data_IF_145711337295
#
_entry.id   IF_145711337295
#
_cell.length_a   1.000
_cell.length_b   1.000
_cell.length_c   1.000
_cell.angle_alpha   90.00
_cell.angle_beta   90.00
_cell.angle_gamma   90.00
#
_symmetry.space_group_name_H-M   'P 1'
#
loop_
_entity.id
_entity.type
_entity.pdbx_description
1 polymer ?
#
# COMPACT_ATOMS: atom_id res chain seq x y z
N UNK A 1 -11.38 -4.39 26.05
CA UNK A 1 -12.25 -4.08 25.30
C UNK A 1 -12.34 -3.55 24.01
N UNK A 2 -12.46 -5.03 22.67
CA UNK A 2 -12.46 -4.04 21.47
C UNK A 2 -13.58 -2.90 21.06
N UNK A 3 -13.63 -1.96 20.95
CA UNK A 3 -15.05 -1.64 20.62
C UNK A 3 -15.59 -1.85 19.56
N UNK A 4 -16.60 -2.62 19.33
CA UNK A 4 -16.78 -2.58 17.97
C UNK A 4 -17.88 -1.39 17.34
N UNK A 5 -16.99 -1.37 16.19
CA UNK A 5 -16.92 -0.46 14.73
C UNK A 5 -18.44 -0.80 14.30
N UNK A 6 -18.93 0.17 14.43
CA UNK A 6 -19.90 -0.01 13.22
C UNK A 6 -19.99 0.29 11.17
N UNK A 7 -20.30 -0.10 10.99
CA UNK A 7 -20.33 0.02 9.33
C UNK A 7 -20.66 1.15 8.89
N UNK A 8 -21.39 2.07 9.92
CA UNK A 8 -21.84 3.65 9.29
C UNK A 8 -20.41 4.48 9.77
N UNK A 9 -19.87 4.00 11.09
CA UNK A 9 -18.13 4.43 11.53
C UNK A 9 -17.42 4.10 10.67
N UNK A 10 -17.37 2.86 10.18
CA UNK A 10 -16.18 2.97 9.19
C UNK A 10 -16.49 3.38 7.74
N UNK A 11 -17.37 3.49 7.34
CA UNK A 11 -17.87 4.02 6.27
C UNK A 11 -17.56 6.01 6.32
N UNK A 12 -17.78 6.11 7.33
CA UNK A 12 -17.78 7.99 7.86
C UNK A 12 -15.95 7.82 7.96
N UNK A 13 -15.26 7.28 8.41
CA UNK A 13 -13.52 7.12 8.75
C UNK A 13 -12.90 6.60 7.21
N UNK A 14 -13.75 5.98 6.30
CA UNK A 14 -13.39 5.87 5.09
C UNK A 14 -13.33 7.23 3.93
N UNK A 15 -14.08 7.95 4.20
CA UNK A 15 -14.67 9.09 3.46
C UNK A 15 -13.57 10.00 3.67
N UNK A 16 -12.63 9.85 4.76
CA UNK A 16 -11.51 11.16 5.46
C UNK A 16 -10.58 10.76 4.43
N UNK A 17 -10.78 9.34 3.70
CA UNK A 17 -9.71 8.83 2.81
C UNK A 17 -9.61 8.58 1.87
N UNK A 18 -10.43 9.76 0.74
CA UNK A 18 -11.49 9.60 0.10
C UNK A 18 -10.22 9.08 -1.38
N UNK A 19 -9.20 10.31 -1.58
CA UNK A 19 -8.29 9.73 -2.45
C UNK A 19 -7.66 8.56 -2.76
N UNK A 20 -7.50 7.37 -1.28
CA UNK A 20 -6.92 6.25 -1.42
C UNK A 20 -8.07 4.89 -1.69
N UNK A 21 -9.39 5.62 -0.60
CA UNK A 21 -10.28 4.63 -1.52
C UNK A 21 -10.49 4.78 -2.47
N UNK A 22 -10.68 5.09 -3.49
CA UNK A 22 -10.40 5.30 -5.19
C UNK A 22 -9.61 4.70 -5.36
N UNK A 23 -8.32 5.31 -5.70
CA UNK A 23 -7.08 4.25 -5.76
C UNK A 23 -7.06 3.01 -5.72
N UNK A 24 -7.47 2.60 -4.58
CA UNK A 24 -7.59 1.04 -4.19
C UNK A 24 -8.64 0.65 -5.29
N UNK A 25 -9.64 1.25 -5.50
CA UNK A 25 -10.83 0.66 -6.14
C UNK A 25 -10.48 0.33 -7.58
N UNK A 26 -9.54 1.56 -7.87
CA UNK A 26 -8.90 1.35 -9.33
C UNK A 26 -8.36 0.31 -9.43
N UNK A 27 -6.92 0.01 -8.46
CA UNK A 27 -6.28 -1.27 -8.32
C UNK A 27 -6.96 -2.51 -8.37
N UNK A 28 -7.81 -2.44 -7.46
CA UNK A 28 -8.28 -3.52 -7.31
C UNK A 28 -9.16 -4.08 -8.85
N UNK A 29 -10.15 -3.21 -9.30
CA UNK A 29 -10.71 -3.49 -10.90
C UNK A 29 -9.83 -3.67 -11.77
N UNK A 30 -9.02 -3.14 -12.19
CA UNK A 30 -8.38 -3.14 -13.13
C UNK A 30 -6.89 -4.30 -13.09
N UNK A 31 -5.99 -4.24 -11.64
CA UNK A 31 -5.41 -5.09 -11.74
C UNK A 31 -5.55 -5.92 -10.07
N UNK A 32 -6.75 -7.18 -10.37
CA UNK A 32 -6.90 -7.67 -9.28
C UNK A 32 -5.85 -8.57 -8.40
N UNK A 33 -5.24 -8.98 -9.21
CA UNK A 33 -4.23 -10.04 -8.95
C UNK A 33 -2.90 -9.40 -8.49
N UNK A 34 -2.55 -8.22 -8.85
CA UNK A 34 -1.21 -7.12 -8.12
C UNK A 34 -0.49 -7.65 -7.15
N UNK A 35 -1.38 -7.16 -6.26
CA UNK A 35 -0.78 -7.87 -4.77
C UNK A 35 -0.13 -9.37 -4.85
N UNK A 36 -1.13 -10.55 -5.65
CA UNK A 36 -0.63 -11.77 -5.42
C UNK A 36 0.37 -12.05 -6.40
N UNK A 37 0.75 -10.95 -7.61
CA UNK A 37 1.75 -10.97 -8.30
C UNK A 37 3.15 -10.82 -7.39
N UNK A 38 3.24 -9.33 -6.75
CA UNK A 38 4.34 -9.01 -6.18
C UNK A 38 4.64 -9.97 -4.79
N UNK A 39 3.91 -10.58 -4.38
CA UNK A 39 4.14 -12.04 -3.31
C UNK A 39 4.78 -12.76 -3.88
N UNK A 40 5.19 -13.03 -5.09
CA UNK A 40 5.61 -14.10 -5.89
C UNK A 40 7.06 -14.27 -6.36
N UNK A 41 6.72 -12.32 -6.16
CA UNK A 41 8.08 -12.02 -6.75
C UNK A 41 9.27 -12.22 -5.95
N UNK A 42 10.79 -12.90 -6.39
CA UNK A 42 11.75 -13.88 -5.78
C UNK A 42 12.11 -12.10 -5.43
N UNK A 43 12.87 -12.31 -4.21
CA UNK A 43 13.79 -11.22 -3.78
C UNK A 43 15.29 -12.00 -3.73
N UNK A 44 15.76 -10.98 -4.12
CA UNK A 44 16.91 -11.60 -4.49
C UNK A 44 18.27 -10.77 -3.01
N UNK A 45 17.70 -10.57 -2.32
CA UNK A 45 17.87 -9.53 -0.80
C UNK A 45 18.24 -11.33 0.22
N UNK A 46 19.32 -10.78 0.69
CA UNK A 46 19.52 -12.02 2.00
C UNK A 46 18.54 -11.22 3.20
N UNK A 47 17.67 -12.10 3.24
CA UNK A 47 16.39 -12.59 4.30
C UNK A 47 17.11 -12.49 5.69
N UNK A 48 18.29 -12.36 6.24
CA UNK A 48 18.48 -12.38 7.29
C UNK A 48 18.77 -10.85 7.88
N UNK A 49 19.06 -9.73 6.52
CA UNK A 49 19.25 -8.78 7.04
C UNK A 49 17.90 -7.29 6.58
N UNK A 50 16.56 -8.23 6.17
CA UNK A 50 15.59 -7.13 6.02
C UNK A 50 15.41 -6.87 7.39
N UNK A 51 14.39 -6.18 7.17
CA UNK A 51 13.09 -4.99 7.86
C UNK A 51 11.82 -5.18 7.51
N UNK A 52 11.80 -4.89 6.35
CA UNK A 52 10.58 -5.00 5.35
C UNK A 52 10.52 -6.63 3.96
N UNK A 53 9.32 -7.11 4.12
CA UNK A 53 9.28 -8.19 3.15
C UNK A 53 9.16 -7.45 1.40
N UNK A 54 9.35 -8.17 0.25
CA UNK A 54 9.65 -7.31 -0.73
C UNK A 54 8.55 -7.00 -1.41
N UNK A 55 7.13 -7.32 -1.06
CA UNK A 55 5.83 -6.84 -1.01
C UNK A 55 5.61 -5.29 -1.00
N UNK A 56 6.09 -4.90 0.45
CA UNK A 56 5.79 -3.87 0.78
C UNK A 56 6.79 -2.81 -0.32
N UNK A 57 8.11 -3.56 -0.12
CA UNK A 57 9.09 -2.18 -0.83
C UNK A 57 8.32 -2.20 -2.42
N UNK A 58 7.74 -3.06 -3.15
CA UNK A 58 6.92 -3.06 -4.28
C UNK A 58 6.02 -2.15 -4.26
N UNK A 59 5.44 -2.10 -3.47
CA UNK A 59 3.98 -1.50 -3.47
C UNK A 59 4.35 -0.27 -3.02
N UNK A 60 4.88 -0.23 -2.16
CA UNK A 60 5.52 1.24 -1.97
C UNK A 60 6.25 2.05 -3.14
N UNK A 61 7.13 1.52 -3.69
CA UNK A 61 7.29 2.27 -4.95
C UNK A 61 6.55 2.50 -6.20
N UNK A 62 5.36 1.73 -6.01
CA UNK A 62 4.15 1.84 -7.01
C UNK A 62 3.71 3.27 -6.69
N UNK A 63 3.38 3.30 -5.91
CA UNK A 63 2.35 4.68 -4.87
C UNK A 63 3.33 5.35 -5.06
N UNK A 64 4.53 5.57 -4.99
CA UNK A 64 5.66 6.68 -5.07
C UNK A 64 5.36 7.09 -6.27
N UNK A 65 5.43 6.49 -7.06
CA UNK A 65 5.41 6.45 -8.77
C UNK A 65 4.15 7.20 -9.21
N UNK A 66 2.83 6.75 -8.56
CA UNK A 66 1.55 7.38 -8.94
C UNK A 66 1.44 9.05 -8.36
N UNK A 67 2.10 8.76 -7.19
CA UNK A 67 2.34 10.54 -6.90
C UNK A 67 3.66 11.16 -7.12
N UNK A 68 4.42 11.21 -8.44
CA UNK A 68 5.42 10.99 -9.01
C UNK A 68 6.38 11.59 -7.98
N UNK A 69 6.76 10.73 -7.07
CA UNK A 69 7.94 10.92 -6.27
C UNK A 69 8.85 9.95 -6.65
N UNK A 70 9.85 10.69 -6.81
CA UNK A 70 10.90 10.08 -7.95
C UNK A 70 12.16 8.87 -6.79
N UNK A 71 11.99 9.91 -5.86
CA UNK A 71 13.07 9.47 -4.49
C UNK A 71 12.76 8.51 -3.52
N UNK A 72 13.14 7.61 -3.13
CA UNK A 72 12.97 6.64 -1.78
C UNK A 72 13.08 7.47 -0.42
N UNK A 73 13.77 8.35 -0.70
CA UNK A 73 13.99 9.21 0.61
C UNK A 73 13.02 10.19 0.58
N UNK A 74 12.95 10.75 -0.67
CA UNK A 74 10.94 11.37 0.01
C UNK A 74 10.24 10.78 -0.10
N UNK A 75 10.09 9.52 -0.51
CA UNK A 75 8.90 8.37 -0.32
C UNK A 75 8.96 8.06 1.41
N UNK A 76 10.04 8.12 2.33
CA UNK A 76 9.92 8.10 3.09
C UNK A 76 9.56 8.81 4.49
N UNK A 77 9.93 10.76 3.54
CA UNK A 77 9.65 11.35 4.53
C UNK A 77 8.18 12.20 3.96
N UNK A 78 7.26 11.48 2.85
CA UNK A 78 5.81 11.78 2.70
C UNK A 78 4.87 10.43 3.02
N UNK A 79 5.12 9.17 3.63
CA UNK A 79 4.52 8.21 3.48
C UNK A 79 4.80 8.01 5.48
N UNK A 80 5.50 8.30 5.73
CA UNK A 80 5.41 8.48 7.38
C UNK A 80 5.56 9.23 8.26
#
# INVERSE_FOLDING_TARGET
MKTKVTRKEARKHLEQFHLAVELVKVIKHFFPDLARLLKQTEDPRNQSYITYPNVILLMTRILSSIFYISSMRKTSQKFN
#
